data_IF_265659748659
#
_entry.id   IF_265659748659
#
_cell.length_a   1.000
_cell.length_b   1.000
_cell.length_c   1.000
_cell.angle_alpha   90.00
_cell.angle_beta   90.00
_cell.angle_gamma   90.00
#
_symmetry.space_group_name_H-M   'P 1'
#
loop_
_entity.id
_entity.type
_entity.pdbx_description
1 polymer ?
#
# COMPACT_ATOMS: atom_id res chain seq x y z
N UNK A 1 -21.63 0.84 31.12
CA UNK A 1 -20.21 1.33 31.23
C UNK A 1 -19.82 0.78 29.79
N UNK A 2 -19.95 0.66 28.66
CA UNK A 2 -19.30 0.58 27.20
C UNK A 2 -18.85 1.07 27.12
N UNK A 3 -17.33 0.94 26.99
CA UNK A 3 -16.32 2.00 26.42
C UNK A 3 -16.39 1.39 24.43
N UNK A 4 -17.41 2.65 24.01
CA UNK A 4 -17.45 2.82 22.57
C UNK A 4 -15.62 3.08 22.21
N UNK A 5 -15.05 2.05 21.58
CA UNK A 5 -14.13 1.77 20.47
C UNK A 5 -14.66 3.01 19.28
N UNK A 6 -14.18 4.11 19.90
CA UNK A 6 -14.26 5.33 18.41
C UNK A 6 -13.41 4.68 17.76
N UNK A 7 -13.14 4.22 16.82
CA UNK A 7 -12.83 3.19 15.68
C UNK A 7 -12.44 4.53 14.91
N UNK A 8 -11.58 5.72 15.41
CA UNK A 8 -11.08 6.54 14.26
C UNK A 8 -10.33 5.70 13.15
N UNK A 9 -10.58 5.67 11.92
CA UNK A 9 -9.69 5.56 10.96
C UNK A 9 -8.18 5.75 10.90
N UNK A 10 -8.39 6.55 11.27
CA UNK A 10 -6.98 7.18 10.75
C UNK A 10 -5.47 6.56 11.82
N UNK A 11 -5.93 5.02 12.87
CA UNK A 11 -5.21 4.27 13.11
C UNK A 11 -4.87 3.20 12.93
N UNK A 12 -5.88 2.44 11.72
CA UNK A 12 -5.47 1.44 11.11
C UNK A 12 -4.16 0.94 10.21
N UNK A 13 -3.60 1.83 9.84
CA UNK A 13 -2.21 1.86 9.32
C UNK A 13 -1.12 1.56 10.19
N UNK A 14 -1.43 2.09 12.00
CA UNK A 14 -0.35 1.66 12.48
C UNK A 14 -0.49 0.07 12.94
N UNK A 15 -1.36 -1.21 12.83
CA UNK A 15 -1.48 -2.35 13.15
C UNK A 15 -1.19 -2.83 11.55
N UNK A 16 -1.49 -2.51 10.43
CA UNK A 16 -1.25 -2.99 9.24
C UNK A 16 0.12 -3.52 8.90
N UNK A 17 0.94 -4.57 9.01
CA UNK A 17 2.10 -5.30 9.01
C UNK A 17 2.04 -6.65 8.39
N UNK A 18 2.97 -7.16 7.67
CA UNK A 18 3.36 -8.42 6.90
C UNK A 18 4.73 -9.31 7.68
N UNK A 19 4.59 -9.96 8.58
CA UNK A 19 5.51 -10.46 8.75
C UNK A 19 6.53 -11.46 8.34
N UNK A 20 6.25 -11.57 6.36
CA UNK A 20 6.94 -12.13 5.75
C UNK A 20 6.99 -11.41 4.64
N UNK A 21 7.22 -9.68 4.92
CA UNK A 21 7.78 -8.67 4.10
C UNK A 21 9.32 -8.82 4.37
N UNK A 22 9.93 -8.92 5.46
CA UNK A 22 11.86 -9.12 5.95
C UNK A 22 12.32 -9.51 4.72
N UNK A 23 11.76 -11.14 4.45
CA UNK A 23 12.73 -11.60 3.85
C UNK A 23 12.64 -11.40 2.08
N UNK A 24 11.10 -11.22 1.95
CA UNK A 24 10.78 -11.15 0.64
C UNK A 24 11.67 -9.62 0.24
N UNK A 25 11.58 -8.39 0.67
CA UNK A 25 12.05 -7.65 0.30
C UNK A 25 13.76 -7.67 0.87
N UNK A 26 14.34 -8.57 1.39
CA UNK A 26 15.90 -8.77 1.17
C UNK A 26 16.02 -9.52 -0.38
N UNK A 27 14.96 -10.67 -0.99
CA UNK A 27 15.10 -11.33 -2.50
C UNK A 27 14.68 -10.51 -3.15
N UNK A 28 13.90 -9.56 -3.06
CA UNK A 28 12.87 -9.05 -4.32
C UNK A 28 13.13 -6.97 -4.34
N UNK A 29 13.41 -7.08 -5.08
CA UNK A 29 13.89 -5.12 -5.04
C UNK A 29 12.71 -4.71 -5.44
N UNK A 30 12.37 -5.13 -6.60
CA UNK A 30 11.06 -4.70 -6.89
C UNK A 30 9.73 -3.99 -5.85
N UNK A 31 9.59 -4.58 -4.90
CA UNK A 31 8.72 -4.70 -3.88
C UNK A 31 8.62 -3.68 -3.04
N UNK A 32 10.12 -3.78 -2.48
CA UNK A 32 10.38 -2.51 -1.09
C UNK A 32 10.65 -1.46 -2.30
N UNK A 33 10.91 -1.27 -3.69
CA UNK A 33 11.25 -0.15 -4.26
C UNK A 33 9.73 0.49 -4.32
N UNK A 34 8.86 -0.03 -4.80
CA UNK A 34 7.32 0.77 -5.44
C UNK A 34 6.87 0.92 -3.95
N UNK A 35 6.68 -0.14 -3.23
CA UNK A 35 6.25 0.19 -1.61
C UNK A 35 6.84 2.07 -0.82
N UNK A 36 8.15 2.31 -1.14
CA UNK A 36 8.94 3.58 -0.79
C UNK A 36 8.80 4.16 -2.08
N UNK A 37 8.34 4.43 -3.41
CA UNK A 37 7.94 5.28 -3.98
C UNK A 37 6.41 5.77 -3.87
N UNK A 38 4.79 4.84 -3.32
CA UNK A 38 4.31 4.55 -2.92
C UNK A 38 4.11 6.01 -1.04
N UNK A 39 4.68 5.41 -0.70
CA UNK A 39 4.99 6.06 0.64
C UNK A 39 5.62 7.34 0.44
N UNK A 40 6.27 7.49 -0.26
CA UNK A 40 7.38 8.97 -0.02
C UNK A 40 6.78 9.70 -1.11
N UNK A 41 6.51 9.59 -2.39
CA UNK A 41 6.06 10.23 -3.68
C UNK A 41 4.48 10.74 -3.55
N UNK A 42 3.78 9.89 -2.73
CA UNK A 42 2.40 10.17 -2.57
C UNK A 42 1.97 10.48 -1.14
N UNK A 43 2.40 9.66 0.14
CA UNK A 43 2.05 9.72 1.55
C UNK A 43 0.81 8.51 1.41
N UNK A 44 1.29 7.64 0.52
CA UNK A 44 -0.07 6.74 0.84
C UNK A 44 0.56 5.29 2.22
N UNK A 45 -0.47 5.09 2.58
CA UNK A 45 0.12 3.35 3.30
C UNK A 45 0.10 2.80 2.39
N UNK A 46 1.12 2.23 2.11
CA UNK A 46 1.39 0.93 0.88
C UNK A 46 2.45 0.13 1.32
N UNK A 47 1.97 -1.12 1.33
CA UNK A 47 2.28 -2.61 1.98
C UNK A 47 2.01 -3.68 0.83
N UNK A 48 2.94 -4.67 1.29
CA UNK A 48 2.89 -5.72 0.27
C UNK A 48 1.66 -6.75 0.93
N UNK A 49 0.74 -7.42 -0.18
CA UNK A 49 0.02 -8.55 0.37
C UNK A 49 0.07 -9.55 0.16
N UNK A 50 0.25 -10.91 1.60
CA UNK A 50 0.18 -12.19 1.93
C UNK A 50 1.79 -12.41 1.69
N UNK A 51 2.01 -14.02 0.85
CA UNK A 51 3.74 -13.48 0.35
C UNK A 51 4.37 -12.77 -0.30
N UNK A 52 3.50 -11.67 -1.43
CA UNK A 52 3.66 -11.12 -2.17
C UNK A 52 3.37 -11.85 -3.36
N UNK A 53 3.62 -11.50 -4.62
CA UNK A 53 4.39 -10.41 -4.82
C UNK A 53 3.64 -8.81 -5.07
N UNK A 54 2.13 -9.26 -4.71
CA UNK A 54 1.15 -8.01 -4.93
C UNK A 54 1.25 -6.94 -3.44
N UNK A 55 0.93 -5.55 -4.27
CA UNK A 55 0.96 -4.44 -3.35
C UNK A 55 -0.27 -3.74 -3.48
N UNK A 56 -0.74 -3.65 -2.01
CA UNK A 56 -1.32 -2.09 -1.47
C UNK A 56 -1.45 -1.36 -1.12
N UNK A 57 -2.44 -0.31 -1.56
CA UNK A 57 -2.33 1.12 -0.52
C UNK A 57 -3.84 1.64 -0.48
N UNK A 58 -3.75 2.31 0.48
CA UNK A 58 -5.03 3.09 0.85
C UNK A 58 -5.41 4.37 0.64
N UNK A 59 -5.72 5.22 -0.29
CA UNK A 59 -5.59 6.28 -0.68
C UNK A 59 -6.63 7.16 0.66
N UNK A 60 -6.54 8.40 0.47
CA UNK A 60 -7.53 8.98 0.90
C UNK A 60 -8.15 9.90 -0.28
N UNK A 61 -9.80 10.91 0.12
CA UNK A 61 -9.95 11.96 -0.84
C UNK A 61 -9.04 12.88 -1.59
N UNK A 62 -7.59 13.08 -0.76
CA UNK A 62 -7.06 13.90 -1.52
C UNK A 62 -6.15 13.34 -2.52
N UNK A 63 -5.70 11.88 -2.32
CA UNK A 63 -5.06 11.43 -3.47
C UNK A 63 -5.15 11.61 -4.55
N UNK A 64 -4.48 11.35 -5.81
CA UNK A 64 -4.88 11.61 -7.16
C UNK A 64 -4.57 10.33 -7.65
N UNK A 65 -5.80 9.30 -8.30
CA UNK A 65 -5.22 7.55 -9.07
C UNK A 65 -4.73 7.75 -10.13
N UNK A 66 -4.91 8.63 -10.78
CA UNK A 66 -3.74 9.13 -12.16
C UNK A 66 -2.16 8.87 -11.85
N UNK A 67 -2.07 9.96 -10.70
CA UNK A 67 -0.27 9.75 -10.64
C UNK A 67 -0.35 8.78 -9.37
N UNK A 68 -0.77 7.95 -9.01
CA UNK A 68 0.07 6.63 -8.21
C UNK A 68 0.01 5.82 -9.32
N UNK A 69 -1.21 5.73 -10.34
CA UNK A 69 -0.94 4.60 -11.31
C UNK A 69 0.00 5.05 -12.37
N UNK A 70 0.75 6.54 -12.62
CA UNK A 70 1.64 6.66 -13.38
C UNK A 70 2.93 5.95 -12.94
N UNK A 71 3.15 6.54 -11.45
CA UNK A 71 3.97 6.10 -10.67
C UNK A 71 4.12 4.22 -10.54
N UNK A 72 3.15 3.76 -10.50
CA UNK A 72 3.34 2.37 -10.56
C UNK A 72 3.34 1.80 -12.31
N UNK A 73 3.27 2.41 -12.41
CA UNK A 73 3.95 2.25 -14.86
C UNK A 73 5.58 2.39 -14.49
N UNK A 74 5.25 3.51 -14.32
CA UNK A 74 7.20 3.95 -14.34
C UNK A 74 7.91 3.26 -13.57
N UNK A 75 7.60 2.28 -12.57
CA UNK A 75 8.54 1.42 -11.17
C UNK A 75 8.40 0.14 -11.84
N UNK A 76 7.00 -0.41 -12.35
CA UNK A 76 6.90 -1.95 -12.63
C UNK A 76 6.87 -2.06 -13.76
N UNK A 77 6.62 -1.19 -14.45
CA UNK A 77 5.70 -0.89 -16.29
C UNK A 77 4.98 -1.03 -16.82
N UNK A 78 4.36 -0.68 -18.08
CA UNK A 78 3.11 -0.70 -18.74
C UNK A 78 2.41 -1.95 -18.40
N UNK A 79 2.40 -2.97 -18.19
CA UNK A 79 2.38 -3.96 -17.70
C UNK A 79 1.46 -4.66 -16.72
N UNK A 80 1.93 -3.59 -15.58
CA UNK A 80 1.66 -3.92 -14.16
C UNK A 80 0.08 -3.59 -13.95
N UNK A 81 -0.62 -4.79 -13.37
CA UNK A 81 -2.17 -4.68 -13.25
C UNK A 81 -2.14 -4.07 -11.94
N UNK A 82 -3.49 -2.84 -12.02
CA UNK A 82 -3.70 -1.99 -11.11
C UNK A 82 -5.22 -1.90 -11.20
N UNK A 83 -6.08 -2.70 -9.64
CA UNK A 83 -7.16 -2.72 -9.74
C UNK A 83 -7.64 -1.82 -8.32
N UNK A 84 -8.51 -0.78 -7.98
CA UNK A 84 -9.42 0.04 -7.53
C UNK A 84 -10.42 -1.01 -6.62
N UNK A 85 -10.39 -1.34 -5.21
CA UNK A 85 -11.41 -1.44 -4.79
C UNK A 85 -11.92 -1.23 -3.05
N UNK A 86 -12.74 -1.46 -2.37
CA UNK A 86 -13.49 -0.52 -1.32
C UNK A 86 -13.82 -1.74 -0.42
N UNK A 87 -14.01 -1.72 0.58
CA UNK A 87 -14.19 -2.44 1.83
C UNK A 87 -15.73 -2.81 2.02
N UNK A 88 -16.58 -3.57 1.53
CA UNK A 88 -17.73 -3.92 1.85
C UNK A 88 -18.39 -3.62 3.51
#
# INVERSE_FOLDING_TARGET
MKSGIESSPSRWRDFIHNDLYPPVAQKYLAIPTLIRILKHTHGLAAYMSGSGSGCFAIPTSDHEISAIRESVTEAWGLNAFLLETTFV
#
